data_IF_732940257461
#
_entry.id   IF_732940257461
#
_cell.length_a   1.000
_cell.length_b   1.000
_cell.length_c   1.000
_cell.angle_alpha   90.00
_cell.angle_beta   90.00
_cell.angle_gamma   90.00
#
_symmetry.space_group_name_H-M   'P 1'
#
loop_
_entity.id
_entity.type
_entity.pdbx_description
1 polymer ?
#
# COMPACT_ATOMS: atom_id res chain seq x y z
N UNK A 1 75.07 -19.00 -3.47
CA UNK A 1 74.54 -19.00 -2.57
C UNK A 1 72.97 -18.67 -2.67
N UNK A 2 72.09 -19.91 -2.33
CA UNK A 2 70.78 -19.80 -2.25
C UNK A 2 69.95 -19.08 -0.67
N UNK A 3 69.23 -18.08 -0.73
CA UNK A 3 68.78 -17.77 0.44
C UNK A 3 66.99 -17.74 0.32
N UNK A 4 66.86 -18.87 0.89
CA UNK A 4 65.24 -19.08 0.98
C UNK A 4 64.88 -18.83 2.25
N UNK A 5 63.36 -18.23 2.51
CA UNK A 5 62.83 -17.40 3.30
C UNK A 5 63.17 -16.56 4.36
N UNK A 6 61.99 -15.42 4.50
CA UNK A 6 60.38 -15.98 5.04
C UNK A 6 59.22 -14.51 4.65
N UNK A 7 58.46 -15.55 4.76
CA UNK A 7 56.95 -14.47 4.47
C UNK A 7 56.70 -13.96 5.60
N UNK A 8 56.02 -12.76 5.94
CA UNK A 8 54.77 -12.53 6.31
C UNK A 8 53.67 -11.58 5.95
N UNK A 9 53.54 -11.69 5.14
CA UNK A 9 51.91 -11.19 4.80
C UNK A 9 50.94 -11.28 5.85
N UNK A 10 50.63 -10.44 6.42
CA UNK A 10 49.77 -9.72 7.26
C UNK A 10 48.76 -9.89 6.47
N UNK A 11 47.80 -10.75 6.34
CA UNK A 11 46.46 -10.08 5.87
C UNK A 11 45.21 -9.87 7.14
N UNK A 12 45.48 -8.28 7.14
CA UNK A 12 44.55 -8.04 7.89
C UNK A 12 43.23 -8.25 7.25
N UNK A 13 42.49 -9.34 7.82
CA UNK A 13 41.03 -9.78 7.61
C UNK A 13 39.90 -8.55 8.26
N UNK A 14 39.80 -7.24 8.15
CA UNK A 14 38.77 -6.37 8.63
C UNK A 14 37.60 -7.15 7.93
N UNK A 15 37.09 -7.88 9.01
CA UNK A 15 35.80 -8.10 9.05
C UNK A 15 34.88 -7.17 9.58
N UNK A 16 34.38 -6.18 8.20
CA UNK A 16 33.68 -5.03 8.46
C UNK A 16 32.27 -6.33 8.84
N UNK A 17 31.91 -6.30 10.07
CA UNK A 17 30.87 -6.57 10.78
C UNK A 17 29.52 -5.56 9.96
N UNK A 18 29.11 -5.91 9.04
CA UNK A 18 27.93 -5.09 8.46
C UNK A 18 27.02 -5.14 9.17
N UNK A 19 26.44 -4.14 10.04
CA UNK A 19 24.99 -4.11 10.62
C UNK A 19 24.19 -4.89 9.83
N UNK A 20 23.49 -5.80 10.22
CA UNK A 20 22.53 -6.15 9.11
C UNK A 20 21.25 -5.50 9.60
N UNK A 21 21.21 -4.12 8.19
CA UNK A 21 20.28 -3.45 7.81
C UNK A 21 19.35 -4.08 8.12
N UNK A 22 17.98 -3.50 8.63
CA UNK A 22 16.77 -3.99 9.14
C UNK A 22 16.15 -3.91 7.71
N UNK A 23 15.68 -4.99 6.95
CA UNK A 23 15.08 -5.48 6.05
C UNK A 23 13.28 -5.15 5.78
N UNK A 24 13.16 -4.00 6.35
CA UNK A 24 11.57 -3.92 6.17
C UNK A 24 11.10 -4.02 4.61
N UNK A 25 10.12 -4.68 4.39
CA UNK A 25 9.45 -5.36 2.97
C UNK A 25 8.34 -4.49 2.91
N UNK A 26 8.43 -3.59 2.04
CA UNK A 26 6.86 -2.96 1.29
C UNK A 26 6.58 -3.13 0.04
N UNK A 27 5.61 -3.25 -0.42
CA UNK A 27 4.96 -3.62 -1.29
C UNK A 27 3.82 -2.72 -1.39
N UNK A 28 3.61 -2.26 -2.88
CA UNK A 28 2.30 -1.26 -3.17
C UNK A 28 1.53 -2.01 -4.38
N UNK A 29 0.04 -1.34 -4.26
CA UNK A 29 -0.81 -1.99 -5.37
C UNK A 29 -1.89 -1.41 -6.02
N UNK A 30 -1.79 -1.25 -7.62
CA UNK A 30 -2.52 -0.68 -7.49
C UNK A 30 -3.84 -1.57 -8.21
N UNK A 31 -5.20 -1.52 -7.80
CA UNK A 31 -5.66 -2.17 -8.23
C UNK A 31 -5.46 -3.77 -8.56
N UNK A 32 -4.79 -3.96 -7.37
CA UNK A 32 -4.17 -5.45 -6.68
C UNK A 32 -3.23 -5.89 -8.30
N UNK A 33 -2.74 -4.70 -8.76
CA UNK A 33 -1.24 -4.62 -9.72
C UNK A 33 -0.34 -4.04 -8.85
N UNK A 34 0.60 -4.74 -8.85
CA UNK A 34 1.88 -4.00 -8.02
C UNK A 34 1.98 -2.61 -8.73
N UNK A 35 2.74 -1.80 -7.99
CA UNK A 35 2.13 -0.34 -8.11
C UNK A 35 3.61 0.23 -8.89
N UNK A 36 3.40 1.67 -9.18
CA UNK A 36 4.32 2.27 -10.28
C UNK A 36 3.13 1.89 -12.04
N UNK A 37 2.50 2.06 -11.75
CA UNK A 37 1.45 1.57 -12.99
C UNK A 37 1.62 3.50 -14.20
N UNK A 38 2.23 3.17 -14.98
CA UNK A 38 1.65 4.23 -15.97
C UNK A 38 0.64 4.04 -17.14
N UNK A 39 0.25 5.12 -17.44
CA UNK A 39 -0.74 4.98 -19.41
C UNK A 39 -2.00 4.45 -18.77
N UNK A 40 -2.45 4.53 -17.42
CA UNK A 40 -3.56 4.60 -17.08
C UNK A 40 -4.85 5.47 -17.44
N UNK A 41 -5.65 5.18 -17.85
CA UNK A 41 -6.87 6.35 -18.16
C UNK A 41 -7.82 6.19 -17.23
N UNK A 42 -8.37 6.91 -16.36
CA UNK A 42 -9.64 6.95 -15.06
C UNK A 42 -10.41 8.28 -15.64
N UNK A 43 -11.80 7.76 -15.45
CA UNK A 43 -12.69 8.49 -15.92
C UNK A 43 -13.04 9.34 -14.39
N UNK A 44 -13.72 10.72 -14.72
CA UNK A 44 -14.35 11.18 -13.39
C UNK A 44 -14.82 11.02 -12.98
N UNK A 45 -14.75 10.28 -11.25
CA UNK A 45 -15.67 9.53 -10.43
C UNK A 45 -15.53 8.13 -10.34
N UNK A 46 -14.62 7.16 -10.80
CA UNK A 46 -13.76 6.14 -11.39
C UNK A 46 -13.40 5.28 -10.11
N UNK A 47 -14.29 4.58 -9.54
CA UNK A 47 -13.52 3.90 -8.54
C UNK A 47 -12.14 3.29 -8.62
N UNK A 48 -11.04 3.73 -8.07
CA UNK A 48 -9.76 2.68 -7.84
C UNK A 48 -8.87 2.46 -6.38
N UNK A 49 -8.36 0.93 -5.86
CA UNK A 49 -7.61 0.99 -4.68
C UNK A 49 -6.28 0.98 -4.87
N UNK A 50 -5.55 1.69 -3.73
CA UNK A 50 -4.46 1.86 -3.46
C UNK A 50 -4.41 0.75 -1.92
N UNK A 51 -2.94 -0.11 -2.30
CA UNK A 51 -2.84 -1.24 -1.12
C UNK A 51 -1.35 -0.47 -0.67
N UNK A 52 -0.75 -0.45 0.65
CA UNK A 52 0.41 -0.48 0.77
C UNK A 52 0.40 -1.58 1.94
N UNK A 53 1.26 -2.36 1.63
CA UNK A 53 1.56 -3.36 2.70
C UNK A 53 3.14 -2.93 3.36
N UNK A 54 3.57 -3.00 4.67
CA UNK A 54 4.49 -3.41 5.40
C UNK A 54 4.92 -3.81 5.94
N UNK A 55 5.88 -5.10 5.71
CA UNK A 55 6.34 -6.02 6.92
C UNK A 55 7.73 -5.76 7.44
N UNK A 56 7.27 -5.05 8.41
CA UNK A 56 8.58 -4.80 9.67
C UNK A 56 9.31 -6.30 10.20
N UNK A 57 10.73 -6.05 10.25
CA UNK A 57 11.11 -7.09 10.74
C UNK A 57 11.28 -6.72 12.33
N UNK A 58 11.23 -6.06 12.74
CA UNK A 58 10.95 -5.82 14.14
C UNK A 58 9.69 -5.46 14.88
N UNK A 59 9.37 -4.89 16.16
CA UNK A 59 8.39 -3.67 16.28
C UNK A 59 8.74 -2.71 15.61
N UNK A 60 7.86 -2.03 14.85
CA UNK A 60 8.20 -0.67 14.66
C UNK A 60 6.60 0.06 14.53
N UNK A 61 6.66 1.28 13.98
CA UNK A 61 5.45 2.05 13.79
C UNK A 61 5.75 2.34 12.64
N UNK A 62 4.86 2.46 11.68
CA UNK A 62 4.87 2.25 10.17
C UNK A 62 3.64 3.52 10.12
N UNK A 63 3.92 4.42 9.43
CA UNK A 63 3.43 5.94 8.91
C UNK A 63 3.02 5.62 7.50
N UNK A 64 1.72 5.86 6.80
CA UNK A 64 1.98 6.27 5.03
C UNK A 64 0.55 7.53 5.34
N UNK A 65 0.73 8.11 3.97
CA UNK A 65 -0.31 9.39 3.23
C UNK A 65 -0.04 8.94 2.19
N UNK A 66 -1.33 9.68 1.28
CA UNK A 66 -1.06 9.69 0.08
C UNK A 66 -0.51 11.46 -0.29
N UNK A 67 0.10 11.64 -1.17
CA UNK A 67 -0.03 12.70 -1.91
C UNK A 67 -0.15 13.34 -3.27
N UNK A 68 -0.28 13.93 -4.22
CA UNK A 68 0.24 14.91 -5.25
C UNK A 68 1.91 15.60 -5.07
N UNK A 69 2.30 15.18 -6.37
CA UNK A 69 3.46 15.86 -6.94
C UNK A 69 3.24 17.56 -6.74
N UNK A 70 4.06 18.69 -5.92
CA UNK A 70 3.24 19.44 -6.00
C UNK A 70 2.78 19.81 -4.46
N UNK A 71 2.43 18.54 -3.66
CA UNK A 71 1.53 18.84 -2.61
C UNK A 71 0.17 18.83 -2.99
N UNK A 72 -0.56 18.77 -1.46
CA UNK A 72 -2.33 18.60 -1.48
C UNK A 72 -2.95 17.00 -2.41
N UNK A 73 -4.02 17.08 -2.62
CA UNK A 73 -4.75 16.09 -2.97
C UNK A 73 -5.83 16.40 -3.78
N UNK A 74 -5.82 17.18 -4.72
CA UNK A 74 -6.92 17.88 -5.56
C UNK A 74 -7.57 17.08 -6.68
N UNK A 75 -6.89 16.14 -7.21
CA UNK A 75 -6.93 15.48 -8.89
C UNK A 75 -7.49 14.40 -7.87
N UNK A 76 -8.01 13.54 -6.56
CA UNK A 76 -8.30 12.44 -6.46
C UNK A 76 -8.96 12.77 -5.19
N UNK A 77 -10.45 12.04 -4.67
CA UNK A 77 -11.49 11.93 -3.70
C UNK A 77 -11.27 10.93 -2.85
N UNK A 78 -11.16 10.79 -1.99
CA UNK A 78 -11.18 9.69 -1.18
C UNK A 78 -12.86 9.21 -0.99
N UNK A 79 -13.38 7.80 -1.22
CA UNK A 79 -14.07 7.23 -0.75
C UNK A 79 -14.45 6.40 0.10
N UNK A 80 -13.31 5.57 0.21
CA UNK A 80 -13.73 5.20 1.70
C UNK A 80 -11.76 4.46 1.94
N UNK A 81 -11.73 3.49 3.15
CA UNK A 81 -10.59 3.30 3.91
C UNK A 81 -10.09 4.08 4.54
N UNK A 82 -8.42 3.78 4.47
CA UNK A 82 -7.18 4.72 5.82
C UNK A 82 -7.73 6.51 5.00
N UNK A 83 -7.46 7.33 5.68
CA UNK A 83 -7.02 8.57 5.98
C UNK A 83 -6.47 9.01 4.68
N UNK A 84 -6.71 9.90 3.89
CA UNK A 84 -5.35 10.75 3.13
C UNK A 84 -4.09 11.26 3.61
N UNK A 85 -4.74 11.77 4.78
CA UNK A 85 -3.16 12.47 5.32
C UNK A 85 -2.35 11.32 6.16
N UNK A 86 -1.53 12.08 7.36
CA UNK A 86 -0.77 10.69 8.22
C UNK A 86 -1.39 10.02 8.87
N UNK A 87 -1.71 8.53 8.73
CA UNK A 87 -2.12 7.71 9.19
C UNK A 87 -0.49 6.68 9.70
N UNK A 88 -1.26 6.42 11.27
CA UNK A 88 -0.04 5.15 12.14
C UNK A 88 -0.97 3.95 12.78
N UNK A 89 0.34 3.22 11.94
CA UNK A 89 -0.36 1.69 12.41
C UNK A 89 1.29 1.00 12.98
N UNK A 90 1.01 0.34 14.14
CA UNK A 90 1.57 -0.66 14.63
C UNK A 90 1.91 -1.72 14.01
N UNK A 91 3.36 -2.25 14.07
CA UNK A 91 3.15 -3.80 13.64
C UNK A 91 4.77 -4.82 14.51
N UNK A 92 4.63 -5.63 14.01
CA UNK A 92 5.62 -6.40 14.82
C UNK A 92 6.24 -7.11 14.17
N UNK A 93 7.10 -7.92 14.36
CA UNK A 93 7.90 -9.37 13.29
C UNK A 93 7.16 -10.45 12.81
N UNK A 94 6.94 -10.47 11.73
CA UNK A 94 6.16 -11.19 10.86
C UNK A 94 4.51 -10.64 10.68
N UNK A 95 4.19 -9.99 11.45
CA UNK A 95 2.96 -8.76 11.13
C UNK A 95 3.33 -8.49 9.61
N UNK A 96 2.06 -8.27 8.91
CA UNK A 96 1.75 -7.08 7.84
C UNK A 96 1.21 -5.93 8.15
N UNK A 97 1.57 -5.02 8.16
CA UNK A 97 0.58 -3.59 8.18
C UNK A 97 0.14 -3.19 6.57
N UNK A 98 -1.44 -3.01 6.44
CA UNK A 98 -1.78 -2.64 5.51
C UNK A 98 -2.31 -1.13 5.36
N UNK A 99 -2.55 -0.62 4.20
CA UNK A 99 -3.05 0.45 4.63
C UNK A 99 -3.80 0.11 3.27
N UNK A 100 -4.91 0.97 3.40
CA UNK A 100 -5.63 1.10 1.81
C UNK A 100 -6.66 1.93 1.61
N UNK A 101 -6.51 2.67 0.50
CA UNK A 101 -7.35 4.19 0.41
C UNK A 101 -8.31 3.57 -1.17
N UNK A 102 -9.61 3.59 -1.18
CA UNK A 102 -10.63 3.71 -2.44
C UNK A 102 -10.99 5.47 -2.77
N UNK A 103 -10.37 5.89 -3.60
CA UNK A 103 -10.35 6.63 -4.43
C UNK A 103 -11.27 6.99 -5.73
N UNK A 104 -11.39 8.20 -5.89
CA UNK A 104 -11.77 8.72 -7.62
C UNK A 104 -11.75 9.77 -7.69
N UNK A 105 -10.89 10.12 -9.39
CA UNK A 105 -10.53 11.39 -10.03
C UNK A 105 -12.00 11.94 -9.40
N UNK A 106 -11.17 13.50 -9.21
CA UNK A 106 -12.11 14.75 -9.50
C UNK A 106 -12.46 15.36 -10.68
N UNK A 107 -13.15 16.25 -10.80
CA UNK A 107 -13.51 17.51 -11.69
C UNK A 107 -12.49 18.45 -12.01
N UNK A 108 -11.53 18.86 -11.16
CA UNK A 108 -10.63 19.80 -10.63
C UNK A 108 -9.78 19.19 -11.84
N UNK A 109 -9.33 17.93 -12.05
CA UNK A 109 -8.24 17.98 -13.23
C UNK A 109 -8.30 16.55 -14.07
N UNK A 110 -9.57 16.99 -14.18
CA UNK A 110 -10.32 16.68 -15.87
C UNK A 110 -9.61 16.97 -17.32
N UNK A 111 -8.70 16.11 -17.97
CA UNK A 111 -8.33 16.44 -19.00
C UNK A 111 -6.66 16.50 -18.52
N UNK A 112 -5.91 16.34 -17.46
CA UNK A 112 -4.56 16.10 -17.06
C UNK A 112 -4.02 14.82 -16.36
N UNK A 113 -3.03 14.56 -16.53
CA UNK A 113 -2.38 13.83 -15.80
C UNK A 113 -1.83 14.14 -14.45
N UNK A 114 -2.38 13.03 -13.57
CA UNK A 114 -2.13 13.01 -12.07
C UNK A 114 -1.52 11.89 -11.71
N UNK A 115 -0.20 12.42 -11.26
CA UNK A 115 0.63 11.42 -10.45
C UNK A 115 -0.35 11.45 -9.03
N UNK A 116 -0.28 10.31 -8.68
CA UNK A 116 -0.07 9.67 -6.82
C UNK A 116 0.28 9.14 -6.31
N UNK A 117 1.47 9.62 -5.01
CA UNK A 117 2.74 9.09 -4.96
C UNK A 117 2.17 8.82 -3.48
N UNK A 118 2.79 7.66 -2.38
CA UNK A 118 2.37 7.20 -1.52
C UNK A 118 4.17 7.49 -1.04
N UNK A 119 3.53 8.32 0.51
CA UNK A 119 5.21 8.37 1.09
C UNK A 119 4.57 7.69 2.04
N UNK A 120 5.85 6.93 3.15
CA UNK A 120 6.02 6.40 4.22
C UNK A 120 7.04 6.50 4.95
N UNK A 121 6.96 6.38 6.18
CA UNK A 121 7.90 5.87 7.10
C UNK A 121 8.18 4.65 8.17
N UNK A 122 8.92 3.58 8.77
CA UNK A 122 9.20 3.01 9.32
C UNK A 122 10.07 3.89 10.66
N UNK A 123 9.52 3.21 11.60
CA UNK A 123 10.27 4.01 12.83
C UNK A 123 10.58 2.28 14.10
N UNK A 124 11.08 2.33 14.21
CA UNK A 124 11.75 1.43 15.45
C UNK A 124 11.30 2.00 16.70
N UNK A 125 11.61 0.16 17.84
CA UNK A 125 11.10 0.80 18.89
C UNK A 125 11.00 2.32 19.95
N UNK A 126 12.59 2.92 19.44
CA UNK A 126 13.17 3.74 19.91
C UNK A 126 13.13 5.20 19.24
N UNK A 127 11.75 5.32 18.25
CA UNK A 127 11.81 5.96 16.92
C UNK A 127 12.65 6.70 16.78
N UNK A 128 13.91 6.44 16.21
CA UNK A 128 15.14 6.45 15.68
C UNK A 128 14.24 5.99 14.03
N UNK A 129 14.52 7.37 12.93
CA UNK A 129 13.87 6.92 11.81
C UNK A 129 14.81 5.89 10.78
N UNK A 130 14.26 4.49 10.52
CA UNK A 130 14.79 3.36 10.10
C UNK A 130 14.66 3.40 8.80
N UNK A 131 13.65 3.78 7.99
CA UNK A 131 13.28 3.78 6.85
C UNK A 131 12.31 4.95 6.48
N UNK A 132 13.00 6.01 5.25
CA UNK A 132 11.35 6.94 4.55
C UNK A 132 12.16 6.81 3.03
N UNK A 133 10.51 6.66 2.63
CA UNK A 133 10.08 6.36 1.73
C UNK A 133 9.26 7.34 0.77
N UNK A 134 9.47 7.10 -0.61
CA UNK A 134 8.16 8.31 -1.40
C UNK A 134 8.24 7.62 -2.82
N UNK A 135 7.16 7.72 -3.36
CA UNK A 135 6.91 6.68 -5.16
C UNK A 135 5.36 6.88 -5.48
N UNK A 136 5.75 6.90 -6.70
CA UNK A 136 4.45 7.56 -7.53
C UNK A 136 3.78 5.84 -7.76
N UNK A 137 2.58 6.00 -7.18
CA UNK A 137 1.83 4.19 -6.87
C UNK A 137 1.36 4.37 -8.74
N UNK A 138 0.35 5.03 -9.08
CA UNK A 138 0.05 5.62 -10.01
C UNK A 138 0.28 6.54 -10.70
N UNK A 139 0.28 7.01 -12.10
CA UNK A 139 0.44 7.80 -13.01
C UNK A 139 -0.96 7.69 -14.13
N UNK A 140 -1.74 8.32 -13.72
CA UNK A 140 -3.20 8.29 -14.57
C UNK A 140 -3.44 9.77 -15.19
N UNK A 141 -4.04 9.53 -16.52
CA UNK A 141 -4.49 10.63 -16.97
C UNK A 141 -6.00 10.25 -16.60
N UNK A 142 -6.65 11.60 -16.31
CA UNK A 142 -8.20 11.54 -15.98
C UNK A 142 -8.88 12.43 -16.89
N UNK A 143 -9.83 11.44 -17.59
CA UNK A 143 -10.38 11.78 -18.81
C UNK A 143 -11.50 12.38 -18.21
N UNK A 144 -12.55 13.48 -18.96
CA UNK A 144 -13.27 14.32 -18.98
C UNK A 144 -14.38 13.51 -18.54
N UNK A 145 -14.33 12.40 -19.36
CA UNK A 145 -15.60 11.87 -19.02
C UNK A 145 -16.11 11.26 -17.98
N UNK A 146 -17.05 11.18 -17.39
CA UNK A 146 -18.20 10.59 -16.03
C UNK A 146 -17.52 9.27 -16.23
N UNK A 147 -17.80 8.69 -14.83
CA UNK A 147 -18.04 7.59 -14.81
C UNK A 147 -19.66 7.23 -14.53
N UNK A 148 -20.03 5.91 -15.57
CA UNK A 148 -21.17 5.66 -14.97
C UNK A 148 -21.24 4.42 -14.68
N UNK A 149 -21.31 3.91 -13.27
CA UNK A 149 -21.37 2.51 -12.88
C UNK A 149 -22.36 1.81 -13.22
N UNK A 150 -21.90 0.19 -13.57
CA UNK A 150 -22.62 -0.65 -14.22
C UNK A 150 -23.96 -0.69 -13.54
N UNK A 151 -24.70 -1.25 -14.45
CA UNK A 151 -26.54 -0.98 -14.01
C UNK A 151 -26.49 -2.08 -12.77
N UNK A 152 -25.44 -3.20 -12.44
CA UNK A 152 -26.03 -3.92 -11.27
C UNK A 152 -25.30 -3.64 -10.09
N UNK A 153 -24.43 -2.41 -9.95
CA UNK A 153 -24.61 -1.42 -8.94
C UNK A 153 -25.64 -1.11 -7.89
N UNK A 154 -26.40 -0.58 -8.68
CA UNK A 154 -27.54 0.25 -8.43
C UNK A 154 -28.78 -0.90 -8.07
N UNK A 155 -29.29 -2.31 -8.49
CA UNK A 155 -30.04 -3.25 -7.66
C UNK A 155 -30.05 -3.46 -6.56
N UNK A 156 -28.87 -3.39 -5.95
CA UNK A 156 -28.63 -3.51 -4.53
C UNK A 156 -28.94 -2.47 -3.53
N UNK A 157 -29.49 -0.86 -4.19
CA UNK A 157 -29.40 0.38 -3.56
C UNK A 157 -30.90 -0.05 -3.72
N UNK A 158 -31.75 -0.96 -3.95
CA UNK A 158 -33.06 -0.49 -3.70
C UNK A 158 -34.07 -1.64 -3.78
N UNK A 159 -33.87 -1.83 -1.83
CA UNK A 159 -34.95 -3.33 -2.01
C UNK A 159 -35.86 -2.43 -0.79
N UNK A 160 -37.01 -2.23 -0.98
CA UNK A 160 -37.84 -1.76 0.10
C UNK A 160 -38.22 -3.35 1.05
N UNK A 161 -37.35 -2.37 2.32
CA UNK A 161 -37.88 -3.82 3.25
C UNK A 161 -39.46 -4.71 2.91
N UNK A 162 -39.80 -5.77 2.33
CA UNK A 162 -40.60 -6.33 2.53
C UNK A 162 -40.14 -7.50 3.09
N UNK A 163 -40.59 -7.88 4.89
CA UNK A 163 -40.10 -8.95 5.60
C UNK A 163 -40.68 -10.35 4.59
N UNK A 164 -39.46 -10.93 4.82
CA UNK A 164 -39.74 -12.72 4.77
C UNK A 164 -39.02 -12.95 5.43
N UNK A 165 -38.71 -13.48 7.06
CA UNK A 165 -38.09 -14.44 7.63
C UNK A 165 -37.51 -15.58 6.87
N UNK A 166 -37.05 -16.09 5.90
CA UNK A 166 -36.91 -17.59 6.29
C UNK A 166 -35.74 -17.75 7.35
N UNK A 167 -35.99 -18.70 8.12
CA UNK A 167 -35.29 -19.54 9.06
C UNK A 167 -34.37 -20.27 8.49
N UNK A 168 -33.04 -20.25 8.30
CA UNK A 168 -32.35 -21.48 8.08
C UNK A 168 -31.83 -22.47 9.21
N UNK A 169 -32.94 -23.70 8.94
CA UNK A 169 -32.82 -24.28 10.32
C UNK A 169 -31.06 -24.86 10.46
N UNK A 170 -30.37 -24.91 10.74
CA UNK A 170 -29.03 -25.64 10.71
C UNK A 170 -29.49 -27.29 11.27
N UNK A 171 -29.37 -28.06 10.75
CA UNK A 171 -29.65 -29.43 10.72
C UNK A 171 -28.11 -29.66 11.00
N UNK A 172 -27.51 -30.58 12.63
CA UNK A 172 -26.61 -31.03 12.18
C UNK A 172 -25.78 -32.24 12.09
N UNK A 173 -24.89 -32.37 11.44
CA UNK A 173 -24.46 -34.02 11.31
C UNK A 173 -24.35 -35.01 12.18
N UNK A 174 -25.40 -36.16 11.25
CA UNK A 174 -25.53 -37.53 12.57
C UNK A 174 -24.14 -37.76 12.51
N UNK A 175 -23.65 -38.19 13.30
CA UNK A 175 -22.82 -39.50 13.82
C UNK A 175 -23.28 -41.10 13.04
N UNK A 176 -22.21 -41.47 12.40
CA UNK A 176 -22.24 -42.59 11.93
C UNK A 176 -21.10 -43.72 12.13
N UNK A 177 -21.48 -44.33 13.26
CA UNK A 177 -20.77 -45.52 13.57
C UNK A 177 -19.24 -45.64 14.23
#
# INVERSE_FOLDING_TARGET
>A
MRIRALALAAVILVSMAGDAEARHVIKAYYNGQEATVTGVVLKVGEPFTIDLYVTPDRYATVSARLREPGGGLESYGRISGDPVDIVRKKGGTGDTVHFQWVLAPTDAWAGGTAPLDIQYNVWGETMDGDVQGCFTAVEAYISPVKYGPPLWSREGAHLPHSGVRRAIRCRAPSLIT
#
